data_IF_122889230797
#
_entry.id   IF_122889230797
#
_cell.length_a   1.000
_cell.length_b   1.000
_cell.length_c   1.000
_cell.angle_alpha   90.00
_cell.angle_beta   90.00
_cell.angle_gamma   90.00
#
_symmetry.space_group_name_H-M   'P 1'
#
loop_
_entity.id
_entity.type
_entity.pdbx_description
1 polymer ?
#
# COMPACT_ATOMS: atom_id res chain seq x y z
N UNK A 1 -5.39 3.30 -12.83
CA UNK A 1 -4.28 4.13 -12.84
C UNK A 1 -3.68 4.36 -11.97
N UNK A 2 -2.30 4.25 -11.58
CA UNK A 2 -1.90 4.81 -10.22
C UNK A 2 -1.87 5.90 -10.32
N UNK A 3 -2.58 7.10 -9.37
CA UNK A 3 -2.82 8.16 -9.38
C UNK A 3 -1.39 8.96 -9.13
N UNK A 4 -1.04 8.41 -8.02
CA UNK A 4 0.17 9.12 -7.09
C UNK A 4 1.29 8.28 -6.71
N UNK A 5 2.45 8.84 -6.65
CA UNK A 5 3.89 7.82 -6.86
C UNK A 5 4.35 8.27 -5.28
N UNK A 6 4.95 7.41 -4.63
CA UNK A 6 5.54 7.68 -3.25
C UNK A 6 6.88 6.62 -3.06
N UNK A 7 7.46 6.42 -2.32
CA UNK A 7 8.77 6.05 -1.35
C UNK A 7 8.34 5.41 -0.18
N UNK A 8 8.80 4.23 0.45
CA UNK A 8 8.77 3.97 1.44
C UNK A 8 10.15 4.73 2.63
N UNK A 9 8.97 5.55 3.79
CA UNK A 9 10.73 6.26 4.98
C UNK A 9 10.72 5.09 5.73
N UNK A 10 9.72 4.44 6.42
CA UNK A 10 9.80 3.75 7.67
C UNK A 10 8.83 2.29 7.76
N UNK A 11 10.12 1.09 7.90
CA UNK A 11 9.33 0.07 8.37
C UNK A 11 8.96 -0.19 9.88
N UNK A 12 8.12 -0.85 10.54
CA UNK A 12 7.81 -1.12 11.77
C UNK A 12 6.98 -2.24 12.00
N UNK A 13 7.50 -3.25 11.94
CA UNK A 13 6.34 -4.67 11.76
C UNK A 13 5.98 -4.45 10.24
N UNK A 14 4.49 -4.54 10.35
CA UNK A 14 3.27 -4.36 9.26
C UNK A 14 2.76 -3.17 9.36
N UNK A 15 3.05 -2.16 9.78
CA UNK A 15 3.41 -0.53 9.82
C UNK A 15 4.19 0.13 8.90
N UNK A 16 4.01 0.27 7.71
CA UNK A 16 4.82 0.79 6.92
C UNK A 16 4.72 2.43 6.52
N UNK A 17 5.52 3.49 6.50
CA UNK A 17 5.53 4.87 6.34
C UNK A 17 5.69 5.22 5.06
N UNK A 18 4.52 5.98 3.99
CA UNK A 18 5.34 5.68 2.78
C UNK A 18 4.84 7.41 2.50
N UNK A 19 6.22 8.32 2.13
CA UNK A 19 6.14 9.41 1.93
C UNK A 19 5.59 9.23 0.31
N UNK A 20 4.54 10.75 -0.08
CA UNK A 20 4.74 11.11 -1.33
C UNK A 20 5.06 12.22 -1.98
N UNK A 21 5.18 12.58 -3.24
CA UNK A 21 6.13 13.46 -3.74
C UNK A 21 4.66 14.51 -4.44
N UNK A 22 3.41 13.97 -4.58
CA UNK A 22 2.22 14.61 -4.77
C UNK A 22 0.69 15.04 -4.05
N UNK A 23 0.01 14.31 -4.86
CA UNK A 23 -1.55 14.09 -3.44
C UNK A 23 -1.11 13.13 -2.96
N UNK A 24 -1.64 13.09 -1.83
CA UNK A 24 -1.82 12.30 -0.80
C UNK A 24 -3.22 10.92 -1.02
N UNK A 25 -2.54 9.63 -0.89
CA UNK A 25 -3.45 8.78 -1.23
C UNK A 25 -4.73 8.62 0.06
N UNK A 26 -5.97 8.66 -0.71
CA UNK A 26 -7.24 8.57 0.39
C UNK A 26 -7.01 7.71 1.65
N UNK A 27 -7.68 7.97 3.15
CA UNK A 27 -7.86 7.05 3.93
C UNK A 27 -8.28 5.46 3.43
N UNK A 28 -7.83 4.24 4.03
CA UNK A 28 -8.68 2.73 3.33
C UNK A 28 -7.80 2.53 1.19
N UNK A 29 -6.90 3.72 0.76
CA UNK A 29 -6.76 3.38 -0.64
C UNK A 29 -5.70 2.12 -0.52
N UNK A 30 -5.38 1.08 -1.38
CA UNK A 30 -4.50 0.63 -1.59
C UNK A 30 -3.66 1.23 -2.06
N UNK A 31 -2.29 0.76 -1.62
CA UNK A 31 -0.69 1.27 -2.35
C UNK A 31 -0.35 -0.54 -2.82
N UNK A 32 0.48 -0.35 -3.65
CA UNK A 32 1.06 -1.36 -4.28
C UNK A 32 3.07 -0.96 -4.64
N UNK A 33 3.11 -2.11 -4.03
CA UNK A 33 4.93 -1.97 -4.11
C UNK A 33 5.29 -3.46 -4.17
N UNK A 34 6.65 -3.92 -4.31
CA UNK A 34 6.93 -4.92 -4.65
C UNK A 34 8.15 -5.42 -3.25
N UNK A 35 7.95 -6.18 -3.02
CA UNK A 35 9.44 -6.92 -2.03
C UNK A 35 9.64 -8.40 -2.43
N UNK A 36 11.11 -8.53 -2.85
CA UNK A 36 11.76 -9.85 -3.21
C UNK A 36 11.41 -9.96 -4.45
N UNK A 37 10.47 -9.17 -5.25
CA UNK A 37 9.97 -9.55 -6.97
C UNK A 37 8.61 -10.06 -6.65
N UNK A 38 7.90 -9.86 -5.14
CA UNK A 38 6.68 -10.46 -5.35
C UNK A 38 5.75 -9.11 -5.31
N UNK A 39 4.12 -8.77 -5.80
CA UNK A 39 3.54 -7.74 -5.23
C UNK A 39 3.09 -7.64 -3.92
N UNK A 40 3.48 -6.65 -2.83
CA UNK A 40 2.89 -6.17 -2.28
C UNK A 40 2.08 -5.36 -1.46
N UNK A 41 0.75 -5.59 -0.77
CA UNK A 41 -0.31 -4.77 -1.00
C UNK A 41 -0.18 -4.05 0.32
N UNK A 42 -0.37 -2.62 0.81
CA UNK A 42 -0.31 -2.03 1.92
C UNK A 42 -1.69 -1.37 1.95
N UNK A 43 -2.20 -0.64 2.73
CA UNK A 43 -3.53 -0.12 2.94
C UNK A 43 -3.48 1.26 4.31
N UNK A 44 -3.65 2.46 3.51
CA UNK A 44 -3.75 3.51 4.26
C UNK A 44 -4.58 3.56 5.49
N UNK A 45 -3.99 3.82 6.79
CA UNK A 45 -4.56 3.46 7.86
C UNK A 45 -4.82 5.47 8.41
N UNK A 46 -3.93 6.02 8.36
CA UNK A 46 -3.76 7.24 8.62
C UNK A 46 -2.75 8.39 7.60
N UNK A 47 -2.92 9.93 7.91
CA UNK A 47 -2.39 10.70 7.28
C UNK A 47 -1.17 11.17 8.26
N UNK A 48 -0.02 11.43 8.24
CA UNK A 48 1.01 11.94 9.57
C UNK A 48 1.40 13.10 9.23
N UNK A 49 0.97 13.87 8.25
CA UNK A 49 1.19 15.28 7.41
C UNK A 49 2.67 14.73 6.89
N UNK A 50 3.13 16.02 6.46
CA UNK A 50 5.08 16.29 5.70
C UNK A 50 4.60 15.27 3.99
N UNK A 51 3.41 15.11 3.74
CA UNK A 51 3.32 14.20 2.59
C UNK A 51 3.62 13.06 3.24
N UNK A 52 3.68 11.97 3.92
CA UNK A 52 3.54 11.04 4.37
C UNK A 52 2.03 10.47 5.04
N UNK A 53 2.04 9.13 4.92
CA UNK A 53 0.77 8.27 5.30
C UNK A 53 1.32 7.20 6.00
N UNK A 54 0.77 6.70 7.08
CA UNK A 54 0.71 5.69 7.79
C UNK A 54 -0.03 4.13 6.90
N UNK A 55 0.64 3.48 6.60
CA UNK A 55 -0.19 2.18 5.68
C UNK A 55 0.34 1.05 6.82
N UNK A 56 -0.65 -0.52 6.60
CA UNK A 56 -0.45 -1.76 7.05
C UNK A 56 -0.78 -2.70 6.12
N UNK A 57 0.80 -3.33 6.02
CA UNK A 57 1.03 -4.15 4.80
C UNK A 57 -0.26 -5.71 5.10
N UNK A 58 -0.53 -5.89 4.19
CA UNK A 58 -1.40 -7.33 4.01
C UNK A 58 -0.25 -8.16 3.67
N UNK A 59 0.89 -8.46 3.75
CA UNK A 59 1.77 -9.62 3.84
C UNK A 59 2.78 -9.32 4.55
N UNK A 60 3.99 -9.84 4.42
CA UNK A 60 5.16 -10.14 5.40
C UNK A 60 6.19 -8.87 4.54
N UNK A 61 6.50 -8.10 5.55
CA UNK A 61 7.56 -6.95 4.99
C UNK A 61 8.94 -6.73 5.41
N UNK A 62 9.28 -8.49 5.61
CA UNK A 62 10.45 -9.09 5.61
C UNK A 62 11.50 -8.45 4.44
N UNK A 63 12.33 -8.07 4.37
CA UNK A 63 12.84 -7.57 2.76
C UNK A 63 12.62 -6.30 2.42
N UNK A 64 11.65 -5.66 2.65
CA UNK A 64 11.42 -4.10 2.70
C UNK A 64 12.45 -3.14 2.79
N UNK A 65 12.86 -2.37 1.93
CA UNK A 65 13.52 -1.42 2.18
C UNK A 65 13.03 0.07 2.33
N UNK A 66 13.93 0.60 2.45
CA UNK A 66 13.91 2.17 2.77
C UNK A 66 13.63 3.14 1.38
N UNK A 67 13.28 3.62 0.39
CA UNK A 67 13.14 3.82 -0.84
C UNK A 67 12.65 3.16 -1.65
N UNK A 68 11.71 2.11 -1.54
CA UNK A 68 10.99 1.41 -2.68
C UNK A 68 9.93 2.00 -2.90
N UNK A 69 9.68 1.77 -4.15
CA UNK A 69 8.87 2.63 -5.16
C UNK A 69 7.16 2.53 -4.43
N UNK A 70 6.66 3.14 -4.41
CA UNK A 70 4.72 2.68 -3.78
C UNK A 70 4.26 3.41 -5.06
N UNK A 71 2.84 2.63 -5.21
CA UNK A 71 2.15 3.75 -6.10
C UNK A 71 0.66 3.43 -5.58
N UNK A 72 -0.26 4.85 -5.62
CA UNK A 72 -1.66 4.41 -5.00
C UNK A 72 -2.49 4.11 -6.32
N UNK A 73 -3.15 2.80 -5.86
CA UNK A 73 -4.26 2.40 -6.72
C UNK A 73 -5.53 3.36 -6.92
N UNK A 74 -5.70 4.36 -6.10
CA UNK A 74 -7.11 5.29 -6.13
C UNK A 74 -8.06 4.88 -5.46
N UNK A 75 -8.17 3.30 -4.82
CA UNK A 75 -9.29 2.91 -4.33
C UNK A 75 -9.36 2.19 -3.68
N UNK A 76 -9.60 1.74 -2.50
CA UNK A 76 -10.08 0.64 -1.67
C UNK A 76 -9.29 -0.68 -2.55
N UNK A 77 -8.78 -1.82 -1.47
CA UNK A 77 -8.33 -3.01 -1.85
C UNK A 77 -9.77 -3.79 -2.20
N UNK A 78 -9.49 -4.25 -3.55
CA UNK A 78 -11.00 -4.52 -4.05
C UNK A 78 -10.80 -6.33 -4.16
N UNK A 79 -12.10 -6.33 -3.99
CA UNK A 79 -12.22 -8.26 -3.86
C UNK A 79 -13.29 -8.86 -4.96
N UNK A 80 -13.04 -10.05 -5.74
CA UNK A 80 -13.84 -10.30 -6.81
C UNK A 80 -15.14 -11.20 -5.53
N UNK A 81 -16.38 -10.84 -6.25
CA UNK A 81 -17.38 -10.87 -5.85
C UNK A 81 -18.56 -12.32 -6.85
N UNK A 82 -19.43 -12.86 -6.48
CA UNK A 82 -20.65 -13.20 -6.91
C UNK A 82 -20.63 -14.80 -6.74
N UNK A 83 -21.26 -15.25 -7.54
CA UNK A 83 -21.24 -16.84 -7.69
C UNK A 83 -20.28 -17.42 -8.10
N UNK A 84 -19.40 -16.79 -8.90
CA UNK A 84 -17.73 -17.05 -9.38
C UNK A 84 -17.14 -17.02 -8.53
N UNK A 85 -17.09 -17.06 -7.04
CA UNK A 85 -16.42 -16.76 -6.13
C UNK A 85 -17.12 -18.52 -4.78
N UNK A 86 -17.69 -19.07 -5.73
CA UNK A 86 -18.50 -20.13 -4.74
C UNK A 86 -17.38 -20.85 -5.15
N UNK A 87 -16.62 -21.74 -3.37
CA UNK A 87 -15.54 -22.74 -3.54
C UNK A 87 -14.88 -22.95 -3.61
N UNK A 88 -14.07 -21.51 -4.02
CA UNK A 88 -12.98 -20.96 -4.04
C UNK A 88 -12.51 -20.59 -1.90
N UNK A 89 -10.55 -20.76 -2.09
CA UNK A 89 -10.06 -19.76 -0.96
C UNK A 89 -9.29 -18.72 -1.61
#
# INVERSE_FOLDING_TARGET
MAKAHGKITQVIGAVVDVQFDGDLPAILNALETTNNGQRLVLEVAQHLGENTVRAVAMDATEGLVRGTPVSDMGEPISVPVGTATLGRI
#
